data_IF_810073260299
#
_entry.id   IF_810073260299
#
_cell.length_a   1.000
_cell.length_b   1.000
_cell.length_c   1.000
_cell.angle_alpha   90.00
_cell.angle_beta   90.00
_cell.angle_gamma   90.00
#
_symmetry.space_group_name_H-M   'P 1'
#
loop_
_entity.id
_entity.type
_entity.pdbx_description
1 polymer ?
#
# COMPACT_ATOMS: atom_id res chain seq x y z
N UNK A 1 -47.51 5.25 -29.66
CA UNK A 1 -45.99 5.34 -29.90
C UNK A 1 -45.24 6.67 -30.10
N UNK A 2 -44.63 6.79 -29.87
CA UNK A 2 -43.74 6.43 -28.80
C UNK A 2 -43.71 6.87 -27.06
N UNK A 3 -43.67 6.39 -26.07
CA UNK A 3 -42.14 5.17 -25.17
C UNK A 3 -41.34 6.29 -25.76
N UNK A 4 -41.04 7.16 -24.76
CA UNK A 4 -39.53 7.92 -24.57
C UNK A 4 -39.27 8.33 -23.36
N UNK A 5 -39.54 7.92 -22.03
CA UNK A 5 -38.91 7.94 -20.61
C UNK A 5 -38.46 6.62 -20.55
N UNK A 6 -37.27 5.70 -20.96
CA UNK A 6 -37.07 4.38 -20.93
C UNK A 6 -35.32 4.54 -20.83
N UNK A 7 -34.97 5.58 -21.58
CA UNK A 7 -33.77 5.65 -21.87
C UNK A 7 -32.65 6.16 -20.72
N UNK A 8 -33.14 7.29 -19.87
CA UNK A 8 -32.49 7.92 -18.90
C UNK A 8 -32.02 6.86 -17.84
N UNK A 9 -33.03 5.95 -17.12
CA UNK A 9 -31.97 4.97 -16.48
C UNK A 9 -30.85 4.18 -16.54
N UNK A 10 -30.85 3.90 -18.10
CA UNK A 10 -29.51 3.13 -18.51
C UNK A 10 -28.54 3.57 -18.64
N UNK A 11 -29.03 4.87 -19.01
CA UNK A 11 -27.55 6.09 -18.80
C UNK A 11 -26.79 5.78 -17.14
N UNK A 12 -27.86 6.45 -16.04
CA UNK A 12 -27.36 5.88 -14.87
C UNK A 12 -26.92 4.46 -13.79
N UNK A 13 -27.14 3.63 -14.79
CA UNK A 13 -26.55 2.44 -14.65
C UNK A 13 -25.35 2.25 -15.37
N UNK A 14 -25.22 2.64 -16.09
CA UNK A 14 -23.84 2.28 -16.89
C UNK A 14 -22.79 3.81 -16.33
N UNK A 15 -23.34 4.09 -15.60
CA UNK A 15 -22.11 5.38 -14.86
C UNK A 15 -21.51 5.24 -13.67
N UNK A 16 -22.32 4.02 -12.92
CA UNK A 16 -21.64 3.73 -11.67
C UNK A 16 -20.74 2.40 -12.02
N UNK A 17 -20.57 1.83 -13.02
CA UNK A 17 -19.66 0.77 -13.33
C UNK A 17 -18.25 0.99 -13.78
N UNK A 18 -18.41 2.41 -14.31
CA UNK A 18 -16.88 3.35 -14.56
C UNK A 18 -16.08 4.00 -13.60
N UNK A 19 -16.57 4.32 -12.26
CA UNK A 19 -15.86 4.83 -10.94
C UNK A 19 -15.37 3.97 -10.20
N UNK A 20 -15.29 2.50 -10.35
CA UNK A 20 -15.13 1.85 -9.31
C UNK A 20 -13.53 1.28 -9.65
N UNK A 21 -13.22 1.71 -10.54
CA UNK A 21 -11.42 1.27 -10.61
C UNK A 21 -10.34 2.44 -10.57
N UNK A 22 -10.77 2.95 -8.67
CA UNK A 22 -9.54 3.61 -8.49
C UNK A 22 -8.34 1.90 -7.99
N UNK A 23 -7.54 2.09 -9.23
CA UNK A 23 -6.50 0.66 -9.31
C UNK A 23 -6.33 0.41 -7.59
N UNK A 24 -6.95 -0.26 -7.10
CA UNK A 24 -6.10 -1.36 -6.09
C UNK A 24 -4.99 -1.67 -6.18
N UNK A 25 -4.04 -1.59 -5.72
CA UNK A 25 -2.90 -1.71 -6.48
C UNK A 25 -3.44 -3.45 -5.26
N UNK A 26 -2.62 -4.68 -6.05
CA UNK A 26 -3.21 -5.69 -5.34
C UNK A 26 -1.91 -5.58 -4.07
N UNK A 27 -2.89 -6.22 -3.27
CA UNK A 27 -2.26 -6.10 -1.55
C UNK A 27 -0.55 -7.03 -1.81
N UNK A 28 -0.53 -8.06 -2.85
CA UNK A 28 0.94 -8.68 -2.85
C UNK A 28 1.57 -7.20 -3.73
N UNK A 29 1.35 -6.78 -4.68
CA UNK A 29 2.13 -5.38 -4.93
C UNK A 29 2.38 -4.58 -4.17
N UNK A 30 1.86 -4.36 -2.81
CA UNK A 30 1.76 -3.12 -2.02
C UNK A 30 2.80 -3.96 -0.82
N UNK A 31 2.77 -5.14 -0.58
CA UNK A 31 3.67 -6.16 -0.24
C UNK A 31 4.97 -6.18 -0.44
N UNK A 32 5.23 -6.47 -1.98
CA UNK A 32 6.59 -6.91 -2.78
C UNK A 32 7.10 -5.32 -3.06
N UNK A 33 6.53 -3.97 -2.78
CA UNK A 33 6.92 -2.66 -2.69
C UNK A 33 7.27 -2.17 -1.20
N UNK A 34 7.11 -3.17 -0.75
CA UNK A 34 7.17 -2.67 1.50
C UNK A 34 8.45 -3.62 1.46
N UNK A 35 8.28 -5.05 0.98
CA UNK A 35 9.95 -5.20 1.15
C UNK A 35 10.82 -5.12 0.32
N UNK A 36 10.82 -4.48 -1.05
CA UNK A 36 11.50 -3.99 -1.47
C UNK A 36 12.24 -2.15 -0.97
N UNK A 37 11.78 -1.25 -0.10
CA UNK A 37 11.87 -0.37 0.57
C UNK A 37 12.64 -1.06 2.26
N UNK A 38 12.23 -2.23 2.75
CA UNK A 38 13.21 -2.69 3.26
C UNK A 38 14.35 -3.16 2.78
N UNK A 39 14.51 -3.75 1.92
CA UNK A 39 16.15 -4.28 1.42
C UNK A 39 16.94 -2.73 1.00
N UNK A 40 16.04 -1.61 0.74
CA UNK A 40 16.89 -0.36 0.89
C UNK A 40 17.65 0.22 1.84
N UNK A 41 16.48 0.04 2.55
CA UNK A 41 16.60 0.48 4.61
C UNK A 41 18.28 -0.58 4.93
N UNK A 42 18.71 -1.45 4.48
CA UNK A 42 19.34 -2.19 4.67
C UNK A 42 20.82 -2.36 4.01
N UNK A 43 20.33 -1.92 2.87
CA UNK A 43 21.55 -1.15 1.83
C UNK A 43 21.99 0.00 2.22
N UNK A 44 21.51 1.14 2.78
CA UNK A 44 21.59 2.43 3.23
C UNK A 44 22.40 2.06 4.17
N UNK A 45 21.66 1.08 5.47
CA UNK A 45 22.86 1.12 6.42
C UNK A 45 24.02 0.55 6.26
N UNK A 46 24.36 -0.54 5.27
CA UNK A 46 25.18 -1.80 5.10
C UNK A 46 26.30 -0.44 4.91
N UNK A 47 25.74 0.74 3.81
CA UNK A 47 27.05 1.42 3.47
C UNK A 47 27.32 3.19 4.76
N UNK A 48 26.53 3.00 5.59
CA UNK A 48 26.33 4.24 6.16
C UNK A 48 25.56 5.08 6.59
N UNK A 49 24.87 5.12 5.11
CA UNK A 49 23.66 6.17 4.41
C UNK A 49 22.83 6.64 5.72
N UNK A 50 22.95 7.13 6.61
CA UNK A 50 21.65 7.74 7.94
C UNK A 50 20.90 8.10 7.42
N UNK A 51 21.30 9.17 6.26
CA UNK A 51 19.95 9.78 5.55
C UNK A 51 18.74 8.83 4.54
N UNK A 52 19.36 8.20 3.86
CA UNK A 52 18.98 6.86 3.36
C UNK A 52 17.79 6.32 4.33
N UNK A 53 18.52 5.83 5.55
CA UNK A 53 17.95 5.02 6.03
C UNK A 53 16.41 5.52 6.95
N UNK A 54 16.69 7.28 7.14
CA UNK A 54 15.87 7.87 7.57
C UNK A 54 14.71 8.14 6.44
N UNK A 55 15.32 8.57 5.47
CA UNK A 55 13.92 8.37 4.47
C UNK A 55 13.32 7.32 4.37
N UNK A 56 13.53 6.14 3.69
CA UNK A 56 13.34 4.81 3.78
C UNK A 56 12.65 4.06 4.82
N UNK A 57 12.90 4.88 5.74
CA UNK A 57 12.58 4.02 7.41
C UNK A 57 11.22 4.26 7.21
N UNK A 58 11.02 5.81 7.15
CA UNK A 58 9.90 6.73 7.31
C UNK A 58 8.56 6.43 5.39
N UNK A 59 9.34 6.11 4.55
CA UNK A 59 8.59 5.23 3.63
C UNK A 59 8.00 4.05 3.88
N UNK A 60 9.06 3.16 4.54
CA UNK A 60 8.57 2.11 4.83
C UNK A 60 7.19 1.56 5.86
N UNK A 61 7.52 3.01 6.91
CA UNK A 61 6.35 2.81 7.91
C UNK A 61 4.94 3.30 7.37
N UNK A 62 4.74 4.47 6.34
CA UNK A 62 3.85 4.79 5.60
C UNK A 62 3.26 3.82 4.83
N UNK A 63 4.07 3.15 4.20
CA UNK A 63 3.46 1.99 3.02
C UNK A 63 2.98 0.85 4.30
N UNK A 64 3.49 0.74 5.51
CA UNK A 64 3.07 -0.74 6.27
C UNK A 64 1.44 0.24 6.70
N UNK A 65 1.52 1.06 7.21
CA UNK A 65 -0.05 1.81 8.01
C UNK A 65 -0.64 1.87 6.59
N UNK A 66 -0.75 2.16 5.31
CA UNK A 66 -1.24 1.84 4.30
C UNK A 66 -1.68 0.93 4.20
N UNK A 67 -1.25 -0.54 4.15
CA UNK A 67 -1.54 -2.07 4.23
C UNK A 67 -2.01 -2.69 5.14
N UNK A 68 -1.54 -2.32 6.37
CA UNK A 68 -1.68 -2.96 7.58
C UNK A 68 -3.34 -3.50 7.66
N UNK A 69 -4.18 -3.00 7.49
CA UNK A 69 -5.80 -3.17 7.79
C UNK A 69 -6.01 -4.10 6.59
N UNK A 70 -5.42 -4.47 5.61
CA UNK A 70 -5.49 -5.27 4.31
C UNK A 70 -4.89 -6.55 4.82
N UNK A 71 -3.92 -6.13 5.60
CA UNK A 71 -2.60 -7.16 5.40
C UNK A 71 -3.48 -8.46 7.02
N UNK A 72 -4.06 -7.54 7.74
CA UNK A 72 -4.54 -8.26 8.66
C UNK A 72 -5.77 -8.83 8.42
N UNK A 73 -6.43 -8.19 7.40
CA UNK A 73 -7.82 -9.03 6.83
C UNK A 73 -7.59 -10.25 6.26
N UNK A 74 -6.27 -10.46 5.36
CA UNK A 74 -6.23 -11.21 4.57
C UNK A 74 -5.04 -11.98 4.82
N UNK A 75 -3.91 -11.88 5.48
CA UNK A 75 -2.75 -13.01 6.01
C UNK A 75 -2.37 -12.21 7.38
N UNK A 76 -3.25 -12.85 8.43
CA UNK A 76 -3.12 -13.15 9.85
C UNK A 76 -2.09 -13.44 10.28
N UNK A 77 -1.38 -14.77 9.38
CA UNK A 77 -0.07 -15.37 9.58
C UNK A 77 1.13 -14.36 9.59
N UNK A 78 0.78 -13.44 9.09
CA UNK A 78 2.26 -12.81 8.68
C UNK A 78 3.11 -11.73 9.45
N UNK A 79 4.56 -11.73 10.07
CA UNK A 79 4.51 -11.54 11.48
C UNK A 79 4.84 -10.10 11.07
N UNK A 80 3.58 -8.88 11.50
CA UNK A 80 3.61 -7.92 11.54
C UNK A 80 4.72 -7.17 12.64
N UNK A 81 5.24 -7.62 13.74
CA UNK A 81 6.20 -7.21 15.02
C UNK A 81 7.06 -7.04 14.20
N UNK A 82 7.84 -8.33 13.32
CA UNK A 82 8.83 -8.04 12.88
C UNK A 82 9.30 -6.74 11.79
N UNK A 83 8.55 -6.94 10.94
CA UNK A 83 8.24 -6.01 10.02
C UNK A 83 8.47 -4.39 10.56
N UNK A 84 7.74 -4.38 11.89
CA UNK A 84 7.61 -3.09 12.68
C UNK A 84 8.90 -2.71 13.35
N UNK A 85 9.67 -4.08 13.81
CA UNK A 85 10.46 -3.83 14.12
C UNK A 85 11.94 -3.46 13.36
N UNK A 86 11.93 -3.94 12.34
CA UNK A 86 13.33 -3.33 11.55
C UNK A 86 13.18 -1.68 11.21
N UNK A 87 11.67 -1.52 10.50
CA UNK A 87 11.75 -0.33 10.55
C UNK A 87 11.87 0.71 11.44
N UNK A 88 11.44 0.57 13.03
CA UNK A 88 11.84 1.10 14.32
C UNK A 88 13.17 0.90 14.18
N UNK A 89 14.14 0.12 14.22
CA UNK A 89 15.48 0.31 14.42
C UNK A 89 16.11 0.90 13.14
N UNK A 90 15.49 1.29 12.28
CA UNK A 90 16.00 2.60 11.08
C UNK A 90 15.26 3.55 11.19
N UNK A 91 14.46 4.39 12.24
CA UNK A 91 14.16 5.63 13.01
C UNK A 91 15.19 5.67 14.10
N UNK A 92 15.71 4.47 14.97
CA UNK A 92 16.65 4.45 15.71
C UNK A 92 18.00 5.45 15.71
N UNK A 93 18.18 5.32 14.12
CA UNK A 93 19.38 5.38 13.59
C UNK A 93 19.64 6.78 12.88
N UNK A 94 18.33 8.03 13.08
CA UNK A 94 18.20 8.88 12.43
C UNK A 94 18.77 9.99 12.79
#
# INVERSE_FOLDING_TARGET
MPMRSQGWWLALLLGCSLTGIAQAKSLDQQVFQLQLVMDQIRLARSVGDRKGVCDESRRANNLLLEILPALQQQRSGLNHAGLQDTILLGFDEC
#
